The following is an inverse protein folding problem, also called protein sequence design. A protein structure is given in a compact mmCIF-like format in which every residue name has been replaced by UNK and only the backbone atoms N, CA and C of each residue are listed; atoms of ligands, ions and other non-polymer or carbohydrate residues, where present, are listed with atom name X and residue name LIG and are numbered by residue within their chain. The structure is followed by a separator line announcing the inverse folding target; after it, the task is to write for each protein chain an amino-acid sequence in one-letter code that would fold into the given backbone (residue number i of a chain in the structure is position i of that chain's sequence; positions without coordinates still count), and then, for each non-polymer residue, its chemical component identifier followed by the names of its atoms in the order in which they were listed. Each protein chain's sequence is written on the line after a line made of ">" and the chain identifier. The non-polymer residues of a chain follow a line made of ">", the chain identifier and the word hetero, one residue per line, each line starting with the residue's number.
data_IF_299865521872
#
_entry.id   IF_299865521872
#
_cell.length_a   1.000
_cell.length_b   1.000
_cell.length_c   1.000
_cell.angle_alpha   90.00
_cell.angle_beta   90.00
_cell.angle_gamma   90.00
#
_symmetry.space_group_name_H-M   'P 1'
#
loop_
_entity.id
_entity.type
_entity.pdbx_description
1 polymer ?
#
# COMPACT_ATOMS: atom_id res chain seq x y z
N UNK A 1 -13.00 -4.78 31.58
CA UNK A 1 -13.44 -6.07 30.27
C UNK A 1 -12.43 -4.83 29.47
N UNK A 2 -11.62 -3.84 28.88
CA UNK A 2 -10.98 -2.86 28.08
C UNK A 2 -10.26 -3.16 26.67
N UNK A 3 -9.41 -4.52 26.94
CA UNK A 3 -8.28 -5.33 25.91
C UNK A 3 -8.67 -5.26 24.60
N UNK A 4 -9.76 -4.88 24.10
CA UNK A 4 -9.79 -5.32 22.61
C UNK A 4 -10.66 -4.04 21.80
N UNK A 5 -10.21 -2.85 22.71
CA UNK A 5 -10.54 -1.37 22.13
C UNK A 5 -9.48 -1.54 20.37
N UNK A 6 -9.89 -2.26 19.32
CA UNK A 6 -8.95 -1.96 18.02
C UNK A 6 -9.21 -0.44 18.31
N UNK A 7 -8.11 0.10 17.74
CA UNK A 7 -7.43 1.53 17.16
C UNK A 7 -7.98 1.39 15.62
N UNK A 8 -9.26 1.97 15.78
CA UNK A 8 -9.99 1.95 14.35
C UNK A 8 -10.04 3.41 13.45
N UNK A 9 -8.55 4.61 14.17
CA UNK A 9 -8.59 5.52 13.74
C UNK A 9 -6.57 5.52 12.75
N UNK A 10 -5.86 4.89 13.85
CA UNK A 10 -4.60 4.28 13.75
C UNK A 10 -4.87 3.42 12.48
N UNK A 11 -5.72 2.56 12.31
CA UNK A 11 -5.77 1.82 11.46
C UNK A 11 -6.32 2.77 9.79
N UNK A 12 -7.51 3.64 10.00
CA UNK A 12 -7.11 4.50 8.92
C UNK A 12 -6.55 5.23 8.39
N UNK A 13 -5.75 5.83 9.43
CA UNK A 13 -4.18 6.93 9.03
C UNK A 13 -3.00 5.49 8.61
N UNK A 14 -3.04 4.20 9.05
CA UNK A 14 -1.99 3.19 8.12
C UNK A 14 -2.50 3.10 6.48
N UNK A 15 -3.90 2.58 6.51
CA UNK A 15 -4.49 2.68 5.02
C UNK A 15 -3.83 4.05 4.23
N UNK A 16 -4.53 5.03 4.40
CA UNK A 16 -4.17 6.39 3.62
C UNK A 16 -2.65 6.76 3.32
N UNK A 17 -1.80 6.11 4.65
CA UNK A 17 -0.60 6.00 4.25
C UNK A 17 0.40 4.93 3.49
N UNK A 18 -0.29 3.95 3.37
CA UNK A 18 -0.65 3.12 2.27
C UNK A 18 -0.36 3.00 0.93
N UNK A 19 -1.66 3.84 0.57
CA UNK A 19 -2.23 4.52 -0.05
C UNK A 19 -1.31 5.43 -1.27
N UNK A 20 -0.83 6.19 0.05
CA UNK A 20 0.39 7.78 -0.53
C UNK A 20 1.97 6.87 -1.17
N UNK A 21 2.31 5.54 -0.29
CA UNK A 21 3.15 5.41 -0.55
C UNK A 21 3.11 4.48 -2.28
N UNK A 22 2.01 3.87 -2.56
CA UNK A 22 1.85 3.10 -4.19
C UNK A 22 2.29 4.49 -4.81
N UNK A 23 1.17 5.66 -4.27
CA UNK A 23 1.40 7.18 -5.35
C UNK A 23 2.78 7.46 -5.48
N UNK A 24 3.54 7.42 -4.25
CA UNK A 24 5.05 8.05 -4.62
C UNK A 24 6.02 7.26 -5.68
N UNK A 25 5.70 5.94 -5.64
CA UNK A 25 6.44 4.84 -5.86
C UNK A 25 6.12 4.85 -7.17
N UNK A 26 4.75 4.60 -7.80
CA UNK A 26 4.28 5.09 -9.68
C UNK A 26 5.10 6.17 -9.98
N UNK A 27 5.31 7.37 -9.09
CA UNK A 27 5.56 8.89 -9.56
C UNK A 27 6.98 8.77 -10.01
N UNK A 28 8.00 8.04 -8.95
CA UNK A 28 9.32 7.51 -8.93
C UNK A 28 9.26 6.46 -10.53
N UNK A 29 9.03 5.93 -10.90
CA UNK A 29 8.61 4.84 -11.65
C UNK A 29 8.37 5.65 -13.12
N UNK A 30 7.31 6.30 -12.76
CA UNK A 30 7.47 7.03 -14.12
C UNK A 30 8.30 8.50 -14.56
N UNK A 31 9.32 8.80 -13.25
CA UNK A 31 9.74 10.01 -14.17
C UNK A 31 11.83 9.01 -14.00
N UNK A 32 11.64 7.70 -13.81
CA UNK A 32 12.58 7.01 -14.08
C UNK A 32 12.89 6.49 -15.64
N UNK A 33 11.47 6.22 -16.12
CA UNK A 33 11.18 6.02 -17.51
C UNK A 33 10.87 7.52 -18.02
N UNK A 34 10.77 8.41 -17.68
CA UNK A 34 11.23 9.42 -18.80
C UNK A 34 12.80 9.84 -18.82
N UNK A 35 13.47 9.39 -17.88
CA UNK A 35 14.95 9.81 -18.06
C UNK A 35 15.41 8.91 -19.13
N UNK A 36 15.22 7.80 -19.05
CA UNK A 36 15.40 6.30 -20.52
C UNK A 36 16.84 6.26 -20.14
N UNK A 37 17.78 5.36 -20.71
CA UNK A 37 18.74 4.90 -20.65
C UNK A 37 19.49 5.51 -22.08
N UNK A 38 18.81 6.09 -22.57
CA UNK A 38 19.37 6.52 -24.18
C UNK A 38 20.00 8.12 -23.73
N UNK A 39 21.08 8.17 -23.53
CA UNK A 39 21.91 9.91 -23.00
C UNK A 39 22.70 9.58 -22.57
N UNK A 40 23.45 8.55 -21.45
CA UNK A 40 24.50 8.53 -20.99
C UNK A 40 25.81 8.27 -21.63
N UNK A 41 25.94 7.91 -23.08
CA UNK A 41 27.03 7.93 -24.08
C UNK A 41 28.06 7.00 -23.92
N UNK A 42 27.81 5.34 -23.49
CA UNK A 42 27.97 4.48 -23.26
C UNK A 42 27.13 2.86 -23.20
N UNK A 43 27.69 2.42 -24.30
CA UNK A 43 26.82 1.18 -24.16
C UNK A 43 26.71 -0.03 -22.72
N UNK A 44 27.79 0.07 -21.80
CA UNK A 44 27.79 -0.50 -20.89
C UNK A 44 26.55 0.44 -19.97
N UNK A 45 26.86 1.29 -19.98
CA UNK A 45 25.94 2.39 -18.96
C UNK A 45 24.52 2.69 -19.45
N UNK A 46 24.16 1.92 -20.62
CA UNK A 46 22.95 2.30 -20.97
C UNK A 46 22.24 1.26 -20.35
N UNK A 47 22.95 -0.30 -20.64
CA UNK A 47 22.03 -1.34 -20.32
C UNK A 47 22.43 -1.28 -18.83
N UNK A 48 23.34 -1.19 -17.79
CA UNK A 48 22.99 -1.13 -16.71
C UNK A 48 21.83 -0.48 -16.20
N UNK A 49 21.64 0.73 -16.32
CA UNK A 49 20.45 1.56 -16.27
C UNK A 49 18.95 1.07 -17.03
N UNK A 50 19.49 -0.17 -17.39
CA UNK A 50 17.87 -0.67 -18.07
C UNK A 50 17.67 -1.60 -17.30
N UNK A 51 18.75 -2.17 -17.00
CA UNK A 51 18.66 -3.66 -15.52
C UNK A 51 18.06 -2.64 -14.23
N UNK A 52 18.65 -1.52 -13.90
CA UNK A 52 18.00 -0.76 -13.16
C UNK A 52 16.49 -0.57 -13.21
N UNK A 53 16.27 0.25 -14.13
CA UNK A 53 14.68 0.63 -14.29
C UNK A 53 13.63 -0.78 -14.30
N UNK A 54 14.38 -1.53 -14.90
CA UNK A 54 13.49 -2.69 -14.91
C UNK A 54 13.09 -3.53 -13.42
N UNK A 55 14.61 -3.70 -13.13
CA UNK A 55 14.40 -4.43 -11.19
C UNK A 55 13.47 -3.43 -10.65
N UNK A 56 13.98 -2.07 -10.86
CA UNK A 56 13.16 -1.27 -9.85
C UNK A 56 11.69 -1.23 -10.41
N UNK A 57 11.06 -0.90 -11.34
CA UNK A 57 9.65 -1.34 -11.64
C UNK A 57 9.17 -2.54 -11.38
N UNK A 58 9.84 -3.50 -11.63
CA UNK A 58 9.32 -4.62 -10.29
C UNK A 58 9.35 -4.80 -9.34
N UNK A 59 10.22 -4.35 -8.11
CA UNK A 59 10.08 -3.70 -6.72
C UNK A 59 9.10 -3.05 -6.80
N UNK A 60 8.87 -2.41 -6.90
CA UNK A 60 7.81 -0.83 -6.90
C UNK A 60 6.89 -1.74 -6.84
N UNK A 61 6.57 -3.00 -7.97
CA UNK A 61 5.35 -2.84 -8.35
C UNK A 61 4.60 -4.04 -7.53
N UNK A 62 6.18 -4.99 -6.67
CA UNK A 62 5.48 -5.48 -5.52
C UNK A 62 5.07 -5.18 -4.39
N UNK A 63 5.52 -3.82 -4.24
CA UNK A 63 5.52 -3.25 -2.91
C UNK A 63 4.19 -2.91 -2.99
N UNK A 64 3.91 -2.08 -4.56
CA UNK A 64 2.92 -1.80 -4.52
C UNK A 64 1.62 -2.73 -4.25
N UNK A 65 1.94 -4.26 -4.54
CA UNK A 65 0.87 -5.13 -4.41
C UNK A 65 0.23 -5.39 -2.90
N UNK A 66 2.38 -5.49 -2.05
CA UNK A 66 1.42 -5.96 -0.85
C UNK A 66 1.17 -4.93 -0.34
N UNK A 67 0.94 -3.61 -0.35
CA UNK A 67 0.38 -2.53 -0.11
C UNK A 67 -1.24 -2.98 0.19
N UNK A 68 -1.77 -2.56 -1.21
CA UNK A 68 -2.92 -3.12 -1.47
C UNK A 68 -3.47 -4.39 -0.60
N UNK A 69 -3.22 -5.67 -0.59
CA UNK A 69 -3.48 -6.70 0.43
C UNK A 69 -3.15 -6.37 1.54
N UNK A 70 -2.43 -5.68 2.61
CA UNK A 70 -2.44 -4.95 3.50
C UNK A 70 -3.87 -4.05 3.85
N UNK A 71 -4.01 -3.58 2.61
CA UNK A 71 -5.43 -2.37 2.77
C UNK A 71 -6.53 -3.13 2.86
N UNK A 72 -6.57 -4.19 1.96
CA UNK A 72 -7.44 -4.89 1.89
C UNK A 72 -7.90 -5.71 3.10
N UNK A 73 -6.83 -6.24 3.59
CA UNK A 73 -6.71 -7.17 5.08
C UNK A 73 -7.49 -6.63 5.96
N UNK A 74 -6.87 -5.14 6.61
CA UNK A 74 -6.99 -4.20 7.31
C UNK A 74 -8.40 -3.25 7.25
N UNK A 75 -9.40 -2.99 6.09
CA UNK A 75 -10.50 -3.04 5.79
C UNK A 75 -11.19 -3.98 6.40
N UNK A 76 -11.39 -5.15 5.94
CA UNK A 76 -12.33 -6.53 6.04
C UNK A 76 -11.95 -6.38 7.91
N UNK A 77 -10.82 -6.58 8.77
CA UNK A 77 -10.99 -6.51 9.57
C UNK A 77 -11.69 -5.48 10.62
N UNK A 78 -11.59 -4.02 10.22
CA UNK A 78 -12.12 -3.06 10.55
C UNK A 78 -13.53 -3.25 10.27
N UNK A 79 -14.65 -3.51 8.86
CA UNK A 79 -15.51 -3.63 8.66
C UNK A 79 -15.51 -5.22 9.54
N UNK A 80 -15.70 -6.07 10.15
CA UNK A 80 -15.90 -7.21 10.83
C UNK A 80 -16.16 -6.41 12.23
N UNK A 81 -14.94 -5.48 12.46
CA UNK A 81 -14.79 -5.29 14.19
C UNK A 81 -16.36 -4.52 14.10
N UNK A 82 -17.11 -3.22 12.78
CA UNK A 82 -17.45 -2.49 13.58
C UNK A 82 -18.98 -3.66 13.08
N UNK A 83 -19.10 -4.45 12.60
CA UNK A 83 -20.32 -4.98 12.55
C UNK A 83 -20.67 -5.91 13.64
N UNK A 84 -19.48 -6.80 14.07
CA UNK A 84 -19.55 -7.20 15.48
C UNK A 84 -20.23 -6.36 16.47
N UNK A 85 -19.61 -5.34 16.93
CA UNK A 85 -19.96 -4.11 17.45
C UNK A 85 -21.44 -3.37 17.34
N UNK A 86 -21.46 -3.85 16.11
CA UNK A 86 -23.35 -3.04 15.88
C UNK A 86 -24.15 -5.02 16.12
N UNK A 87 -23.99 -5.15 15.80
CA UNK A 87 -24.17 -7.07 16.17
C UNK A 87 -24.79 -6.97 17.66
N UNK A 88 -23.49 -6.86 18.64
CA UNK A 88 -23.44 -6.98 19.88
C UNK A 88 -24.43 -5.80 20.75
N UNK A 89 -24.38 -4.54 20.41
CA UNK A 89 -25.24 -3.72 20.68
C UNK A 89 -26.23 -3.64 20.35
N UNK A 90 -26.48 -3.82 19.53
CA UNK A 90 -28.37 -4.37 19.25
C UNK A 90 -29.04 -5.56 20.20
N UNK A 91 -28.06 -6.63 20.23
CA UNK A 91 -28.55 -7.89 21.18
C UNK A 91 -28.39 -7.96 22.75
N UNK A 92 -27.77 -5.99 22.90
CA UNK A 92 -27.77 -5.77 24.47
C UNK A 92 -28.81 -4.66 24.73
N UNK A 93 -29.15 -3.84 23.53
CA UNK A 93 -30.31 -2.87 23.62
C UNK A 93 -32.16 -3.56 23.51
N UNK A 94 -32.07 -4.98 22.68
CA UNK A 94 -33.14 -5.64 23.05
C UNK A 94 -33.42 -6.08 24.19
N UNK A 95 -32.78 -6.53 25.25
CA UNK A 95 -33.76 -6.60 26.69
C UNK A 95 -33.45 -5.41 27.53
#
# INVERSE_FOLDING_TARGET
>A
MADFQIDVDGMKSLLNRLDQVDDRMRGAQQRLNKVGPKGLGTDGLDNACDSFQDDWGDGIKRIADASKQLHEGLKKTLESYQSTEQDLQKGFSQK
#
